data_IF_353685683618
#
_entry.id   IF_353685683618
#
_cell.length_a   1.000
_cell.length_b   1.000
_cell.length_c   1.000
_cell.angle_alpha   90.00
_cell.angle_beta   90.00
_cell.angle_gamma   90.00
#
_symmetry.space_group_name_H-M   'P 1'
#
loop_
_entity.id
_entity.type
_entity.pdbx_description
1 polymer ?
#
# COMPACT_ATOMS: atom_id res chain seq x y z
N UNK A 1 15.00 14.82 3.96
CA UNK A 1 14.94 13.63 4.26
C UNK A 1 14.57 13.53 5.84
N UNK A 2 13.10 12.64 5.98
CA UNK A 2 13.07 12.11 7.76
C UNK A 2 14.40 11.33 7.96
N UNK A 3 14.25 11.35 9.80
CA UNK A 3 15.64 10.77 10.69
C UNK A 3 15.79 9.04 10.18
N UNK A 4 14.26 8.29 9.79
CA UNK A 4 14.85 7.29 9.91
C UNK A 4 14.77 6.77 8.00
N UNK A 5 14.90 7.98 7.65
CA UNK A 5 15.28 7.43 5.68
C UNK A 5 16.48 7.70 6.03
N UNK A 6 16.89 8.39 6.63
CA UNK A 6 18.66 8.79 6.47
C UNK A 6 19.01 7.76 7.48
N UNK A 7 18.87 7.08 8.56
CA UNK A 7 18.84 5.55 8.39
C UNK A 7 19.15 4.19 8.30
N UNK A 8 17.91 4.23 7.41
CA UNK A 8 18.07 2.99 6.67
C UNK A 8 19.08 2.98 5.50
N UNK A 9 19.34 4.74 5.44
CA UNK A 9 20.51 4.79 4.05
C UNK A 9 22.16 4.49 4.57
N UNK A 10 22.14 4.72 5.50
CA UNK A 10 23.24 4.62 6.65
C UNK A 10 23.83 3.51 6.50
N UNK A 11 22.69 2.49 7.15
CA UNK A 11 22.70 1.27 7.40
C UNK A 11 22.52 -0.06 6.03
N UNK A 12 22.33 0.39 5.18
CA UNK A 12 21.94 0.27 3.69
C UNK A 12 22.70 -1.13 3.62
N UNK A 13 23.96 -1.41 4.04
CA UNK A 13 24.38 -3.06 4.01
C UNK A 13 24.34 -3.69 4.49
N UNK A 14 23.54 -3.94 5.70
CA UNK A 14 22.91 -5.28 6.50
C UNK A 14 22.20 -5.87 5.76
N UNK A 15 22.58 -7.47 6.17
CA UNK A 15 21.93 -8.02 5.35
C UNK A 15 20.20 -8.04 5.51
N UNK A 16 19.97 -7.71 6.54
CA UNK A 16 18.07 -7.36 6.86
C UNK A 16 17.87 -6.34 7.47
N UNK A 17 16.88 -5.48 7.21
CA UNK A 17 16.27 -4.29 8.06
C UNK A 17 15.03 -4.04 8.31
N UNK A 18 14.06 -4.05 8.99
CA UNK A 18 12.48 -4.05 9.20
C UNK A 18 12.68 -2.08 9.46
N UNK A 19 11.89 -1.50 8.55
CA UNK A 19 11.03 -0.47 9.12
C UNK A 19 9.55 -0.52 9.14
N UNK A 20 9.29 -0.30 10.45
CA UNK A 20 7.96 0.87 11.39
C UNK A 20 7.74 2.25 10.88
N UNK A 21 6.66 2.56 10.07
CA UNK A 21 6.71 3.78 10.06
C UNK A 21 5.22 3.81 9.72
N UNK A 22 3.99 4.77 10.31
CA UNK A 22 2.74 5.27 9.99
C UNK A 22 2.68 5.48 8.58
N UNK A 23 1.75 5.13 7.93
CA UNK A 23 1.38 5.60 6.53
C UNK A 23 1.14 7.30 6.41
N UNK A 24 1.84 7.19 5.05
CA UNK A 24 2.63 8.72 5.08
C UNK A 24 3.89 9.16 5.42
N UNK A 25 4.49 8.58 6.24
CA UNK A 25 5.73 9.27 6.64
C UNK A 25 7.08 8.42 5.98
N UNK A 26 6.48 8.52 4.51
CA UNK A 26 7.51 8.08 3.62
C UNK A 26 7.87 6.55 3.34
N UNK A 27 7.87 5.70 4.08
CA UNK A 27 8.70 4.65 4.14
C UNK A 27 9.21 3.95 2.88
N UNK A 28 8.37 4.10 1.62
CA UNK A 28 7.97 3.47 0.46
C UNK A 28 9.73 4.40 -0.36
N UNK A 29 9.94 5.64 0.09
CA UNK A 29 11.34 5.98 -0.26
C UNK A 29 12.33 5.80 0.58
N UNK A 30 12.25 5.43 2.01
CA UNK A 30 13.41 4.92 2.91
C UNK A 30 13.67 3.48 2.26
N UNK A 31 12.66 2.83 2.23
CA UNK A 31 13.24 1.79 1.81
C UNK A 31 13.55 1.61 -0.04
N UNK A 32 13.63 2.66 -0.51
CA UNK A 32 14.54 2.84 -2.50
C UNK A 32 15.55 3.71 -2.27
N UNK A 33 15.94 4.46 -1.41
CA UNK A 33 16.69 5.36 -1.37
C UNK A 33 18.33 5.17 -1.78
N UNK A 34 18.48 3.50 -0.61
CA UNK A 34 19.97 2.55 -0.76
C UNK A 34 20.01 2.53 -2.35
N UNK A 35 18.72 1.75 -3.18
CA UNK A 35 18.88 1.10 -4.38
C UNK A 35 19.51 2.70 -5.40
N UNK A 36 18.74 3.34 -5.59
CA UNK A 36 19.01 4.72 -6.43
C UNK A 36 20.19 5.33 -6.06
N UNK A 37 20.44 5.28 -4.76
CA UNK A 37 21.93 5.51 -4.57
C UNK A 37 22.86 4.81 -5.17
N UNK A 38 23.01 3.58 -4.74
CA UNK A 38 23.97 2.08 -5.76
C UNK A 38 23.24 2.40 -6.88
N UNK A 39 22.38 2.39 -7.74
CA UNK A 39 22.23 2.44 -9.47
C UNK A 39 22.89 3.77 -10.04
N UNK A 40 22.76 4.91 -9.43
CA UNK A 40 23.51 6.16 -9.89
C UNK A 40 25.11 5.91 -10.02
N UNK A 41 25.61 5.29 -9.01
CA UNK A 41 27.12 5.16 -9.25
C UNK A 41 27.24 3.93 -9.75
N UNK A 42 26.43 2.87 -10.20
CA UNK A 42 27.04 1.77 -11.18
C UNK A 42 25.82 1.88 -12.16
N UNK A 43 26.25 1.48 -13.42
CA UNK A 43 25.29 1.81 -14.30
C UNK A 43 24.59 0.01 -14.39
N UNK A 44 23.13 -0.20 -14.57
CA UNK A 44 22.81 -1.16 -13.77
C UNK A 44 23.22 -2.84 -15.24
N UNK A 45 23.46 -3.61 -14.50
CA UNK A 45 23.63 -4.89 -15.61
C UNK A 45 22.51 -5.38 -15.36
N UNK A 46 21.27 -5.58 -15.58
CA UNK A 46 19.83 -5.99 -15.12
C UNK A 46 19.64 -6.16 -13.93
N UNK A 47 18.87 -6.77 -12.86
CA UNK A 47 17.93 -6.82 -12.10
C UNK A 47 18.91 -6.52 -10.91
N UNK A 48 18.97 -5.14 -9.98
CA UNK A 48 19.29 -4.96 -8.93
C UNK A 48 18.59 -5.05 -7.81
N UNK A 49 17.69 -4.51 -8.10
CA UNK A 49 16.57 -4.20 -6.77
C UNK A 49 14.95 -5.00 -7.34
N UNK A 50 14.45 -6.14 -6.46
CA UNK A 50 13.42 -6.23 -6.53
C UNK A 50 12.13 -5.49 -5.56
N UNK A 51 10.98 -5.18 -5.45
CA UNK A 51 9.71 -4.67 -4.86
C UNK A 51 8.54 -5.38 -4.87
N UNK A 52 8.53 -5.66 -3.59
CA UNK A 52 6.87 -7.28 -3.55
C UNK A 52 5.82 -5.88 -2.72
N UNK A 53 5.17 -6.13 -3.19
CA UNK A 53 3.56 -5.50 -2.72
C UNK A 53 2.65 -6.54 -2.86
N UNK A 54 1.81 -6.86 -2.07
CA UNK A 54 0.65 -7.53 -1.19
C UNK A 54 -0.56 -7.37 -2.43
N UNK A 55 -0.36 -6.61 -3.05
CA UNK A 55 -1.17 -5.59 -4.31
C UNK A 55 -0.58 -5.17 -5.42
N UNK A 56 -1.23 -5.47 -6.49
CA UNK A 56 -0.93 -5.28 -8.04
C UNK A 56 -1.26 -3.77 -8.08
N UNK A 57 -2.08 -2.62 -7.40
CA UNK A 57 -2.67 -1.44 -7.62
C UNK A 57 -1.67 -0.64 -6.91
N UNK A 58 -0.65 -1.13 -5.69
CA UNK A 58 0.17 -0.50 -4.88
C UNK A 58 1.41 -0.55 -5.94
N UNK A 59 1.45 -1.63 -7.03
CA UNK A 59 3.21 -2.04 -7.69
C UNK A 59 3.11 -1.04 -8.14
N UNK A 60 1.44 -0.65 -8.93
CA UNK A 60 1.47 0.50 -10.00
C UNK A 60 1.47 2.27 -9.53
N UNK A 61 1.07 2.55 -8.70
CA UNK A 61 0.97 3.71 -7.68
C UNK A 61 2.46 3.86 -7.47
N UNK A 62 3.39 3.15 -6.46
CA UNK A 62 5.13 3.45 -6.57
C UNK A 62 5.65 3.17 -7.79
N UNK A 63 5.31 2.73 -8.17
CA UNK A 63 6.09 2.96 -9.91
C UNK A 63 5.82 5.10 -10.30
N UNK A 64 4.53 5.23 -10.43
CA UNK A 64 4.67 6.32 -10.81
C UNK A 64 5.13 7.10 -9.51
N UNK A 65 5.37 7.28 -8.54
CA UNK A 65 5.94 8.27 -7.26
C UNK A 65 7.35 7.61 -7.23
N UNK A 66 7.65 6.89 -7.51
CA UNK A 66 9.12 6.58 -7.73
C UNK A 66 9.69 7.15 -9.20
N UNK A 67 8.99 7.47 -10.53
CA UNK A 67 9.85 7.70 -11.61
C UNK A 67 9.30 9.15 -11.40
N UNK A 68 9.07 9.85 -11.11
CA UNK A 68 8.87 11.49 -10.55
C UNK A 68 10.25 11.62 -10.25
N UNK A 69 11.21 11.33 -8.85
CA UNK A 69 12.57 11.72 -8.56
C UNK A 69 13.27 11.15 -9.18
N UNK A 70 13.28 10.07 -9.99
CA UNK A 70 14.35 9.15 -10.81
C UNK A 70 14.45 10.47 -12.13
N UNK A 71 13.09 11.47 -12.78
CA UNK A 71 13.36 11.65 -13.96
C UNK A 71 13.40 13.41 -13.61
N UNK A 72 12.71 13.52 -12.26
CA UNK A 72 13.59 15.26 -11.51
C UNK A 72 14.92 15.17 -11.27
N UNK A 73 15.64 13.91 -10.94
CA UNK A 73 17.17 14.03 -10.91
C UNK A 73 17.79 13.68 -11.78
N UNK A 74 17.39 13.10 -12.54
CA UNK A 74 17.88 12.88 -14.44
C UNK A 74 18.70 11.26 -14.48
N UNK A 75 18.19 10.51 -13.58
CA UNK A 75 19.43 9.04 -12.88
C UNK A 75 18.40 8.42 -14.24
N UNK A 76 19.43 7.50 -15.27
CA UNK A 76 19.25 6.44 -15.60
C UNK A 76 18.79 4.64 -15.37
N UNK A 77 17.92 4.88 -14.60
CA UNK A 77 17.19 3.75 -13.49
C UNK A 77 15.95 3.44 -14.85
N UNK A 78 15.89 2.07 -15.16
CA UNK A 78 14.94 1.63 -15.14
C UNK A 78 13.70 0.92 -14.52
N UNK A 79 12.45 1.33 -14.58
CA UNK A 79 11.72 0.72 -13.16
C UNK A 79 10.28 0.15 -13.85
N UNK A 80 10.25 -0.82 -13.98
CA UNK A 80 8.98 -1.50 -14.58
C UNK A 80 8.05 -2.66 -13.52
N UNK A 81 6.70 -2.49 -13.74
CA UNK A 81 6.19 -3.84 -12.87
C UNK A 81 5.77 -4.83 -13.99
N UNK A 82 6.01 -6.03 -12.88
CA UNK A 82 5.26 -7.30 -13.45
C UNK A 82 4.15 -8.13 -12.45
N UNK A 83 3.38 -7.86 -12.83
CA UNK A 83 1.77 -8.56 -12.06
C UNK A 83 1.15 -9.51 -12.82
N UNK A 84 0.15 -10.01 -12.54
CA UNK A 84 -1.04 -11.06 -13.33
C UNK A 84 -1.06 -10.01 -14.42
N UNK A 85 -1.47 -9.10 -14.44
CA UNK A 85 -1.97 -7.95 -15.55
C UNK A 85 -1.31 -7.55 -16.71
N UNK A 86 0.49 -8.13 -16.23
CA UNK A 86 1.24 -7.62 -17.53
C UNK A 86 1.36 -8.59 -18.39
N UNK A 87 1.34 -8.04 -19.57
CA UNK A 87 0.86 -8.49 -21.15
C UNK A 87 2.19 -10.36 -21.46
N UNK A 88 1.62 -10.90 -21.78
CA UNK A 88 2.73 -12.04 -21.98
C UNK A 88 3.93 -11.38 -22.94
N UNK A 89 4.17 -10.60 -24.04
CA UNK A 89 4.91 -9.97 -24.56
C UNK A 89 6.22 -9.12 -23.91
N UNK A 90 5.25 -8.36 -22.59
CA UNK A 90 6.28 -7.68 -21.61
C UNK A 90 7.26 -8.47 -20.34
N UNK A 91 6.17 -9.64 -20.18
CA UNK A 91 7.03 -10.42 -19.25
C UNK A 91 7.98 -11.37 -20.07
N UNK A 92 8.19 -11.65 -21.33
CA UNK A 92 9.07 -12.02 -22.02
C UNK A 92 10.04 -11.39 -22.35
N UNK A 93 9.74 -9.92 -22.68
CA UNK A 93 11.02 -8.94 -22.70
C UNK A 93 11.67 -8.93 -21.53
N UNK A 94 10.77 -8.52 -20.50
CA UNK A 94 11.81 -8.31 -18.70
C UNK A 94 12.36 -9.65 -18.38
N UNK A 95 12.16 -11.11 -18.84
CA UNK A 95 12.48 -12.14 -18.88
C UNK A 95 14.02 -11.71 -19.29
N UNK A 96 14.15 -11.48 -21.04
CA UNK A 96 15.19 -11.39 -21.66
C UNK A 96 16.05 -10.29 -20.76
N UNK A 97 16.00 -9.04 -20.84
CA UNK A 97 16.06 -8.02 -20.69
C UNK A 97 15.44 -7.45 -19.38
N UNK A 98 15.85 -8.12 -18.04
CA UNK A 98 15.68 -7.45 -16.78
C UNK A 98 16.23 -5.97 -16.58
N UNK A 99 14.75 -5.14 -15.81
CA UNK A 99 14.86 -3.32 -15.54
C UNK A 99 15.41 -3.92 -14.32
N UNK A 100 16.47 -2.19 -13.97
CA UNK A 100 17.00 -2.74 -13.00
C UNK A 100 16.48 -2.28 -11.62
N UNK A 101 15.15 -2.20 -11.61
CA UNK A 101 14.32 -2.00 -10.40
C UNK A 101 12.55 -3.03 -11.14
N UNK A 102 12.34 -3.82 -10.32
CA UNK A 102 11.07 -4.77 -10.76
C UNK A 102 10.31 -4.84 -9.45
N UNK A 103 9.13 -4.12 -10.00
CA UNK A 103 7.58 -3.93 -8.88
C UNK A 103 7.20 -5.48 -8.86
N UNK A 104 6.88 -6.21 -8.24
CA UNK A 104 6.01 -7.26 -8.22
C UNK A 104 4.83 -8.04 -7.25
N UNK A 105 4.30 -8.57 -6.60
CA UNK A 105 3.74 -9.46 -6.58
C UNK A 105 4.21 -10.86 -5.88
N UNK A 106 3.91 -11.65 -4.63
CA UNK A 106 4.49 -12.70 -4.25
C UNK A 106 3.86 -13.88 -5.40
N UNK A 107 2.42 -14.20 -6.00
CA UNK A 107 1.99 -14.56 -6.72
C UNK A 107 2.78 -14.38 -8.11
N UNK A 108 3.30 -13.30 -8.64
CA UNK A 108 4.11 -13.26 -10.01
C UNK A 108 5.50 -13.73 -9.55
N UNK A 109 6.14 -12.95 -8.28
CA UNK A 109 7.33 -13.66 -8.14
C UNK A 109 7.52 -15.30 -8.48
N UNK A 110 6.69 -16.28 -7.48
CA UNK A 110 6.77 -17.63 -7.53
C UNK A 110 7.04 -18.35 -8.95
N UNK A 111 5.90 -17.55 -9.72
CA UNK A 111 6.44 -17.97 -11.19
C UNK A 111 7.68 -17.11 -12.13
N UNK A 112 7.95 -16.53 -11.64
CA UNK A 112 9.14 -15.73 -12.20
C UNK A 112 10.19 -16.59 -11.79
N UNK A 113 10.65 -16.94 -10.29
CA UNK A 113 11.92 -17.95 -10.14
C UNK A 113 11.29 -19.58 -10.34
N UNK A 114 10.41 -19.77 -10.82
CA UNK A 114 9.84 -21.16 -11.35
C UNK A 114 10.88 -21.86 -12.63
N UNK A 115 11.33 -20.26 -13.57
CA UNK A 115 11.51 -20.44 -14.90
C UNK A 115 13.10 -20.75 -15.01
N UNK A 116 13.68 -21.88 -16.48
CA UNK A 116 15.01 -21.70 -16.04
C UNK A 116 15.96 -20.62 -16.28
N UNK A 117 15.91 -19.35 -16.76
CA UNK A 117 16.45 -18.44 -16.73
C UNK A 117 16.59 -17.82 -15.60
N UNK A 118 15.72 -18.02 -14.21
CA UNK A 118 15.54 -17.36 -12.79
C UNK A 118 16.88 -17.14 -12.13
N UNK A 119 18.07 -18.17 -12.53
CA UNK A 119 19.50 -18.27 -11.83
C UNK A 119 19.85 -16.45 -13.04
N UNK A 120 19.71 -16.32 -14.11
CA UNK A 120 20.75 -15.10 -14.75
C UNK A 120 19.37 -13.98 -14.71
N UNK A 121 18.24 -14.19 -14.39
CA UNK A 121 17.59 -12.63 -13.89
C UNK A 121 17.87 -12.20 -12.59
N UNK A 122 18.09 -13.42 -11.55
CA UNK A 122 18.41 -13.18 -10.30
C UNK A 122 19.80 -13.00 -9.80
N UNK A 123 21.28 -13.59 -10.50
CA UNK A 123 22.19 -13.19 -10.51
C UNK A 123 23.19 -11.67 -9.77
N UNK A 124 22.30 -10.95 -10.36
CA UNK A 124 22.60 -9.58 -9.94
C UNK A 124 22.11 -8.75 -9.07
N UNK A 125 21.17 -9.44 -8.51
CA UNK A 125 19.90 -8.79 -7.40
C UNK A 125 20.95 -8.62 -5.90
N UNK A 126 20.45 -7.31 -5.66
CA UNK A 126 21.12 -7.02 -4.65
C UNK A 126 20.43 -6.60 -3.29
N UNK A 127 19.38 -5.91 -3.70
CA UNK A 127 18.16 -5.81 -2.73
C UNK A 127 17.28 -6.16 -2.87
N UNK A 128 15.84 -7.34 -1.76
CA UNK A 128 14.52 -6.79 -1.70
C UNK A 128 13.58 -6.33 -1.07
N UNK A 129 12.87 -5.42 -1.27
CA UNK A 129 11.93 -4.57 -0.60
C UNK A 129 10.56 -5.46 -0.27
N UNK A 130 10.06 -5.64 0.67
CA UNK A 130 8.61 -6.35 1.03
C UNK A 130 8.08 -5.52 1.61
N UNK A 131 7.00 -4.48 0.71
CA UNK A 131 6.16 -3.53 1.66
C UNK A 131 5.08 -4.50 2.06
N UNK A 132 4.46 -3.60 2.75
CA UNK A 132 3.45 -3.97 3.72
C UNK A 132 3.10 -5.26 4.22
N UNK A 133 4.71 -5.93 4.79
CA UNK A 133 5.07 -7.30 5.29
C UNK A 133 3.97 -7.91 6.31
N UNK A 134 3.96 -7.20 7.21
CA UNK A 134 3.02 -7.28 8.18
C UNK A 134 1.40 -8.15 7.34
N UNK A 135 1.07 -7.84 6.29
CA UNK A 135 -0.04 -8.27 5.67
C UNK A 135 0.40 -9.59 5.42
N UNK A 136 1.08 -9.95 5.48
CA UNK A 136 1.65 -11.16 4.81
C UNK A 136 2.00 -12.17 5.44
N UNK A 137 2.65 -11.57 6.66
CA UNK A 137 3.38 -12.95 7.74
C UNK A 137 2.43 -14.04 8.39
N UNK A 138 1.01 -13.71 8.37
CA UNK A 138 0.35 -14.95 8.79
C UNK A 138 -0.69 -15.23 7.76
N UNK A 139 -0.30 -15.53 6.79
CA UNK A 139 -1.18 -16.11 5.35
C UNK A 139 -0.06 -16.71 4.18
N UNK A 140 -1.14 -17.78 3.76
CA UNK A 140 -0.34 -18.34 3.06
C UNK A 140 0.26 -18.02 1.63
N UNK A 141 0.20 -16.48 1.28
CA UNK A 141 0.74 -15.65 0.61
C UNK A 141 2.28 -15.07 1.13
N UNK A 142 2.27 -14.90 2.07
CA UNK A 142 3.81 -14.93 3.19
C UNK A 142 4.92 -16.31 2.86
N UNK A 143 3.62 -18.10 3.15
CA UNK A 143 4.88 -18.69 2.92
C UNK A 143 5.28 -18.59 1.51
N UNK A 144 4.34 -18.58 0.54
CA UNK A 144 4.69 -18.45 -0.57
C UNK A 144 6.03 -17.94 -1.05
N UNK A 145 5.98 -16.47 -0.57
CA UNK A 145 6.87 -15.56 -0.98
C UNK A 145 8.10 -15.73 -0.03
N UNK A 146 8.15 -16.03 1.22
CA UNK A 146 9.37 -16.85 2.03
C UNK A 146 10.04 -18.05 1.67
N UNK A 147 9.10 -19.09 0.73
CA UNK A 147 9.93 -19.84 -0.25
C UNK A 147 10.42 -19.59 -1.56
N UNK A 148 10.18 -18.44 -2.25
CA UNK A 148 10.25 -17.59 -3.23
C UNK A 148 12.03 -16.86 -3.00
N UNK A 149 11.53 -15.80 -1.52
CA UNK A 149 13.18 -15.26 -1.16
C UNK A 149 14.02 -16.48 -0.76
N UNK A 150 13.64 -17.53 0.11
CA UNK A 150 14.44 -18.66 -0.15
C UNK A 150 15.55 -19.13 -1.09
N UNK A 151 15.02 -19.31 -1.96
CA UNK A 151 15.57 -20.17 -3.71
C UNK A 151 16.38 -18.78 -4.10
N UNK A 152 15.80 -17.57 -3.96
CA UNK A 152 16.75 -16.35 -4.72
C UNK A 152 18.17 -16.40 -4.13
N UNK A 153 17.84 -16.42 -2.95
CA UNK A 153 18.85 -16.20 -1.27
C UNK A 153 20.06 -16.86 -2.52
N UNK A 154 19.52 -18.64 -2.65
CA UNK A 154 20.65 -19.41 -3.49
C UNK A 154 21.05 -19.07 -4.66
N UNK A 155 20.43 -18.49 -5.35
CA UNK A 155 20.83 -17.69 -6.51
C UNK A 155 21.86 -16.09 -6.01
N UNK A 156 21.13 -15.30 -5.28
CA UNK A 156 22.21 -14.29 -4.71
C UNK A 156 22.56 -14.25 -3.39
N UNK A 157 23.24 -15.11 -3.05
CA UNK A 157 24.08 -14.86 -1.44
C UNK A 157 23.98 -13.61 -0.67
N UNK A 158 24.64 -12.64 -1.24
CA UNK A 158 24.86 -11.34 -0.88
C UNK A 158 23.32 -10.50 -0.61
N UNK A 159 22.33 -11.30 -1.21
CA UNK A 159 20.99 -10.29 -1.10
C UNK A 159 20.31 -10.03 0.01
N UNK A 160 20.29 -8.31 0.57
CA UNK A 160 19.63 -8.05 1.47
C UNK A 160 18.26 -7.63 1.13
N UNK A 161 17.78 -8.11 2.51
CA UNK A 161 16.25 -7.58 2.41
C UNK A 161 15.43 -6.83 3.45
N UNK A 162 14.41 -6.50 2.80
CA UNK A 162 14.45 -4.54 3.67
C UNK A 162 12.70 -4.69 3.70
N UNK A 163 12.34 -5.06 5.19
CA UNK A 163 10.67 -4.89 5.03
C UNK A 163 10.49 -4.08 5.52
N UNK A 164 9.06 -3.50 5.00
CA UNK A 164 8.44 -2.11 5.49
C UNK A 164 6.75 -2.40 5.76
N UNK A 165 6.72 -1.54 7.07
CA UNK A 165 5.24 -2.23 7.79
C UNK A 165 4.58 -0.63 8.09
N UNK A 166 3.48 -0.72 8.37
CA UNK A 166 2.69 -0.02 9.73
C UNK A 166 3.39 -0.30 10.46
N UNK A 167 2.69 0.42 11.77
CA UNK A 167 2.62 -0.22 12.83
C UNK A 167 1.89 -1.32 13.26
N UNK A 168 2.77 -1.80 14.41
CA UNK A 168 2.28 -3.73 14.58
C UNK A 168 2.63 -3.53 16.10
N UNK A 169 1.72 -4.79 16.26
CA UNK A 169 1.70 -5.31 17.90
C UNK A 169 3.15 -5.62 18.41
N UNK A 170 3.48 -6.65 17.14
CA UNK A 170 4.63 -7.36 17.54
C UNK A 170 6.26 -7.37 16.42
N UNK A 171 6.88 -6.09 16.32
CA UNK A 171 7.39 -6.04 15.44
C UNK A 171 8.43 -7.29 15.21
N UNK A 172 8.98 -7.98 15.73
CA UNK A 172 10.05 -9.15 16.21
C UNK A 172 9.74 -9.99 15.62
N UNK A 173 8.17 -11.07 15.51
CA UNK A 173 7.84 -11.57 14.86
C UNK A 173 7.47 -11.53 13.15
N UNK A 174 7.46 -10.11 12.80
CA UNK A 174 7.75 -9.70 11.28
C UNK A 174 9.31 -9.59 11.04
N UNK A 175 10.33 -9.03 11.97
CA UNK A 175 11.62 -9.06 11.77
C UNK A 175 12.12 -10.50 11.53
N UNK A 176 11.62 -11.50 12.32
CA UNK A 176 12.04 -13.20 12.09
C UNK A 176 11.63 -13.95 10.86
N UNK A 177 10.23 -13.41 10.74
CA UNK A 177 9.19 -13.71 9.31
C UNK A 177 10.53 -13.37 8.03
N UNK A 178 10.95 -12.20 7.87
CA UNK A 178 11.47 -11.50 7.08
C UNK A 178 13.19 -12.90 7.05
N UNK A 179 13.21 -12.65 7.95
CA UNK A 179 14.97 -13.15 7.61
C UNK A 179 14.59 -14.76 7.78
N UNK A 180 13.60 -15.24 7.63
CA UNK A 180 13.64 -16.55 8.29
C UNK A 180 13.88 -17.19 9.56
N UNK A 181 14.28 -16.29 10.28
CA UNK A 181 14.49 -16.80 11.74
C UNK A 181 16.27 -16.73 12.13
N UNK A 182 16.54 -16.80 10.76
CA UNK A 182 18.03 -17.28 10.35
C UNK A 182 18.94 -15.94 11.48
N UNK A 183 18.65 -14.82 11.42
CA UNK A 183 19.65 -13.84 11.92
C UNK A 183 18.42 -12.94 12.85
N UNK A 184 19.17 -11.87 13.17
CA UNK A 184 18.57 -11.19 14.24
C UNK A 184 18.21 -9.88 12.82
N UNK A 185 16.96 -9.28 12.61
CA UNK A 185 16.49 -8.10 12.34
C UNK A 185 16.85 -7.08 12.88
N UNK A 186 17.46 -6.06 12.55
CA UNK A 186 17.58 -4.29 12.73
C UNK A 186 16.44 -4.29 12.60
N UNK A 187 16.03 -3.66 13.72
CA UNK A 187 14.16 -2.65 13.52
C UNK A 187 14.41 -1.08 13.67
N UNK A 188 13.73 -1.02 12.91
CA UNK A 188 13.79 1.02 12.84
C UNK A 188 12.02 1.30 13.19
N UNK A 189 12.01 2.12 13.83
CA UNK A 189 10.72 2.78 14.46
C UNK A 189 10.75 4.17 14.59
N UNK A 190 9.97 4.06 13.18
CA UNK A 190 9.53 6.10 13.15
C UNK A 190 8.62 6.37 14.16
N UNK A 191 8.30 8.12 14.33
CA UNK A 191 7.86 8.89 14.83
C UNK A 191 6.28 8.62 14.71
N UNK A 192 5.55 8.52 15.38
CA UNK A 192 4.28 7.90 15.12
C UNK A 192 3.05 8.93 14.94
N UNK A 193 3.74 10.02 14.47
CA UNK A 193 3.26 11.42 14.38
C UNK A 193 2.11 11.65 15.48
N UNK A 194 1.41 12.78 15.12
CA UNK A 194 0.10 12.82 15.94
C UNK A 194 -1.00 11.72 15.94
N UNK A 195 -1.66 11.31 17.02
CA UNK A 195 -2.85 10.60 17.52
C UNK A 195 -3.91 11.04 16.78
N UNK A 196 -4.68 10.00 16.35
CA UNK A 196 -5.75 9.96 15.19
C UNK A 196 -6.87 11.12 15.97
N UNK A 197 -7.63 11.92 15.21
CA UNK A 197 -8.99 12.33 15.91
C UNK A 197 -10.02 11.66 15.46
N UNK A 198 -10.84 11.00 16.51
CA UNK A 198 -11.46 9.79 16.42
C UNK A 198 -13.07 10.39 16.96
N UNK A 199 -14.06 10.58 16.39
CA UNK A 199 -15.22 10.80 16.85
C UNK A 199 -16.20 9.49 16.50
N UNK A 200 -17.43 9.87 17.57
CA UNK A 200 -18.11 8.76 16.84
C UNK A 200 -19.35 10.02 16.38
N UNK A 201 -19.94 9.68 15.31
CA UNK A 201 -21.02 10.21 14.61
C UNK A 201 -22.46 10.44 15.87
N UNK A 202 -23.00 11.63 16.14
CA UNK A 202 -24.15 11.68 17.14
C UNK A 202 -25.19 11.89 16.00
N UNK A 203 -26.17 11.20 16.27
CA UNK A 203 -27.42 10.79 15.29
C UNK A 203 -28.26 10.39 16.57
N UNK A 204 -29.58 11.43 16.12
CA UNK A 204 -30.27 12.00 17.21
C UNK A 204 -31.52 10.96 17.04
N UNK A 205 -31.72 9.97 15.49
CA UNK A 205 -32.24 9.46 15.67
C UNK A 205 -32.43 8.11 16.51
N UNK A 206 -32.94 7.25 16.64
CA UNK A 206 -33.22 5.84 17.22
C UNK A 206 -32.77 4.61 16.19
N UNK A 207 -31.57 3.96 17.05
CA UNK A 207 -30.71 3.20 15.73
C UNK A 207 -31.79 1.85 15.85
N UNK A 208 -32.11 2.04 14.64
CA UNK A 208 -32.76 0.20 14.07
C UNK A 208 -32.17 -0.78 14.58
N UNK A 209 -32.90 -1.84 14.79
CA UNK A 209 -32.37 -2.90 15.98
C UNK A 209 -31.66 -4.07 14.94
N UNK A 210 -31.94 -3.77 13.40
CA UNK A 210 -31.23 -4.53 12.99
C UNK A 210 -29.96 -3.66 11.99
N UNK A 211 -29.41 -2.62 12.50
CA UNK A 211 -27.91 -2.43 12.62
C UNK A 211 -28.23 -1.92 11.22
N UNK A 212 -28.50 -1.30 10.12
CA UNK A 212 -29.11 -0.94 9.08
C UNK A 212 -28.02 -0.74 7.86
N UNK A 213 -26.92 -0.86 8.44
CA UNK A 213 -25.56 -0.66 7.53
C UNK A 213 -25.31 0.49 7.05
N UNK A 214 -25.91 1.65 8.82
CA UNK A 214 -25.78 2.95 8.90
C UNK A 214 -26.82 4.00 7.76
N UNK A 215 -28.20 3.10 7.05
CA UNK A 215 -28.99 4.35 6.47
C UNK A 215 -29.81 4.72 7.22
N UNK A 216 -30.16 4.80 8.26
CA UNK A 216 -30.17 5.89 9.61
C UNK A 216 -29.52 7.36 9.59
N UNK A 217 -28.23 7.33 9.02
CA UNK A 217 -26.89 8.22 9.13
C UNK A 217 -26.94 8.77 7.77
N UNK A 218 -27.54 8.34 6.69
CA UNK A 218 -27.45 9.15 5.84
C UNK A 218 -27.24 10.85 5.44
N UNK A 219 -28.20 11.55 5.96
CA UNK A 219 -28.30 12.78 6.20
C UNK A 219 -27.04 13.32 6.75
N UNK A 220 -26.84 13.04 8.13
CA UNK A 220 -25.63 13.20 8.93
C UNK A 220 -24.33 12.91 8.17
N UNK A 221 -24.08 11.91 7.47
CA UNK A 221 -23.12 11.34 6.83
C UNK A 221 -22.70 12.37 5.71
N UNK A 222 -23.63 12.90 4.65
CA UNK A 222 -23.63 13.77 3.58
C UNK A 222 -23.44 15.13 4.26
N UNK A 223 -24.15 15.68 5.63
CA UNK A 223 -23.53 16.69 5.96
C UNK A 223 -21.75 16.71 6.44
N UNK A 224 -21.22 15.84 6.70
CA UNK A 224 -19.67 15.54 7.21
C UNK A 224 -19.17 15.97 5.46
N UNK A 225 -19.72 15.04 4.39
CA UNK A 225 -19.19 14.80 2.99
C UNK A 225 -18.96 17.01 2.65
N UNK A 226 -20.39 17.31 2.89
CA UNK A 226 -20.02 18.87 2.54
C UNK A 226 -19.34 19.64 3.20
N UNK A 227 -18.76 19.30 4.60
CA UNK A 227 -17.66 19.73 5.48
C UNK A 227 -16.02 19.81 4.84
N UNK A 228 -15.91 18.34 4.43
CA UNK A 228 -14.91 17.92 3.80
C UNK A 228 -14.29 17.67 2.04
N UNK A 229 -13.06 17.93 2.29
CA UNK A 229 -12.64 18.26 0.34
C UNK A 229 -13.16 16.37 0.00
N UNK A 230 -12.16 15.70 0.68
CA UNK A 230 -12.61 14.35 0.14
C UNK A 230 -12.92 13.31 1.18
N UNK A 231 -14.12 12.48 1.18
CA UNK A 231 -14.23 11.57 2.42
C UNK A 231 -14.42 10.28 1.40
N UNK A 232 -13.92 9.22 2.79
CA UNK A 232 -13.66 7.72 2.19
C UNK A 232 -15.18 7.11 3.50
N UNK A 233 -15.62 6.23 2.79
CA UNK A 233 -16.87 6.11 3.48
C UNK A 233 -16.62 4.51 3.40
N UNK A 234 -15.75 3.79 4.23
CA UNK A 234 -15.69 2.47 4.51
C UNK A 234 -17.19 1.29 5.18
N UNK A 235 -17.29 0.47 4.43
CA UNK A 235 -18.26 -0.45 5.00
C UNK A 235 -17.41 -2.13 4.80
N UNK A 236 -18.09 -2.67 5.85
CA UNK A 236 -17.34 -4.06 5.74
C UNK A 236 -17.76 -5.14 4.86
N UNK A 237 -18.69 -5.35 3.84
CA UNK A 237 -19.17 -5.92 2.65
C UNK A 237 -19.40 -5.30 1.57
N UNK A 238 -19.28 -5.81 0.47
CA UNK A 238 -19.85 -5.30 -0.89
C UNK A 238 -21.26 -4.81 -0.85
N UNK A 239 -22.27 -5.43 -0.47
CA UNK A 239 -23.68 -5.51 -0.64
C UNK A 239 -23.82 -3.70 0.46
N UNK A 240 -23.24 -4.21 1.48
CA UNK A 240 -23.29 -2.82 2.12
C UNK A 240 -23.12 -1.15 1.65
N UNK A 241 -22.06 -1.77 1.43
CA UNK A 241 -21.60 -0.67 0.33
C UNK A 241 -21.97 0.08 -0.80
N UNK A 242 -22.99 -1.16 -1.64
CA UNK A 242 -24.03 -0.71 -3.03
C UNK A 242 -25.02 -0.21 -2.24
N UNK A 243 -25.75 -0.82 -1.34
CA UNK A 243 -26.73 0.06 -0.56
C UNK A 243 -26.98 1.09 -0.19
N UNK A 244 -25.90 1.44 0.97
CA UNK A 244 -24.94 2.31 1.32
C UNK A 244 -25.18 3.88 0.18
N UNK A 245 -24.23 3.57 -0.77
CA UNK A 245 -24.00 4.33 -2.06
C UNK A 245 -25.46 4.66 -2.74
N UNK A 246 -26.00 3.84 -2.74
CA UNK A 246 -27.64 3.88 -3.32
C UNK A 246 -28.59 4.86 -2.30
N UNK A 247 -28.58 4.86 -1.41
CA UNK A 247 -29.06 5.82 -0.63
C UNK A 247 -28.59 7.14 -0.78
N UNK A 248 -27.18 7.18 -0.54
CA UNK A 248 -26.42 8.29 -0.37
C UNK A 248 -26.52 9.24 -1.20
N UNK A 249 -26.29 8.44 -2.87
CA UNK A 249 -26.68 9.04 -4.24
C UNK A 249 -28.28 9.62 -4.36
N UNK A 250 -29.62 9.08 -3.65
CA UNK A 250 -30.89 9.52 -3.42
C UNK A 250 -30.83 11.00 -2.89
N UNK A 251 -30.11 11.10 -2.18
CA UNK A 251 -30.09 11.93 -0.94
C UNK A 251 -28.99 12.73 -1.32
N UNK A 252 -28.30 13.11 -2.34
CA UNK A 252 -27.71 14.08 -2.95
C UNK A 252 -27.91 15.23 -4.03
N UNK A 253 -28.80 15.83 -3.62
CA UNK A 253 -29.67 17.01 -3.70
C UNK A 253 -28.62 17.90 -5.12
N UNK A 254 -27.26 18.43 -4.04
CA UNK A 254 -26.52 18.84 -4.66
C UNK A 254 -26.02 18.28 -6.08
N UNK A 255 -26.02 17.32 -6.26
CA UNK A 255 -25.26 16.72 -7.64
C UNK A 255 -23.77 16.76 -7.00
N UNK A 256 -23.35 16.40 -5.73
CA UNK A 256 -22.00 16.25 -5.75
C UNK A 256 -21.28 15.36 -5.90
N UNK A 257 -19.78 15.02 -6.48
CA UNK A 257 -19.75 14.06 -7.23
C UNK A 257 -19.47 12.84 -5.80
N UNK A 258 -19.60 11.83 -6.21
CA UNK A 258 -19.70 10.78 -5.24
C UNK A 258 -19.45 9.46 -6.50
N UNK A 259 -18.49 8.61 -5.85
CA UNK A 259 -18.23 7.19 -6.14
C UNK A 259 -18.53 6.10 -5.60
N UNK A 260 -18.56 5.31 -6.07
CA UNK A 260 -18.54 3.72 -5.08
C UNK A 260 -17.26 3.11 -5.74
N UNK A 261 -16.33 2.05 -4.89
CA UNK A 261 -15.04 1.62 -5.22
C UNK A 261 -15.06 0.28 -4.40
N UNK A 262 -15.04 -1.28 -5.31
CA UNK A 262 -14.88 -2.29 -4.31
C UNK A 262 -14.61 -3.41 -5.16
N UNK A 263 -13.83 -4.41 -5.11
CA UNK A 263 -12.83 -5.22 -5.95
C UNK A 263 -13.97 -6.18 -6.96
N UNK A 264 -15.23 -6.29 -6.82
CA UNK A 264 -16.13 -6.66 -7.83
C UNK A 264 -16.95 -5.62 -9.12
N UNK A 265 -16.13 -4.38 -8.79
CA UNK A 265 -16.49 -3.44 -9.97
C UNK A 265 -15.39 -3.90 -11.07
N UNK A 266 -15.85 -3.95 -12.44
CA UNK A 266 -14.55 -3.72 -13.32
C UNK A 266 -13.63 -2.92 -13.29
N UNK A 267 -12.83 -3.46 -14.08
CA UNK A 267 -11.44 -3.11 -13.42
C UNK A 267 -11.35 -1.50 -14.53
N UNK A 268 -11.66 -0.89 -16.13
CA UNK A 268 -12.35 0.20 -16.10
C UNK A 268 -13.06 1.04 -15.10
N UNK A 269 -13.59 0.34 -14.66
CA UNK A 269 -14.32 1.46 -13.30
C UNK A 269 -13.80 1.72 -12.48
N UNK A 270 -13.33 0.51 -12.05
CA UNK A 270 -12.12 0.74 -10.55
C UNK A 270 -10.75 2.23 -10.63
N UNK A 271 -10.42 2.11 -12.21
CA UNK A 271 -9.18 2.72 -12.69
C UNK A 271 -9.57 4.89 -13.29
N UNK A 272 -11.09 4.58 -13.16
CA UNK A 272 -11.98 5.73 -13.43
C UNK A 272 -11.45 6.49 -11.89
N UNK A 273 -12.26 5.67 -11.18
CA UNK A 273 -12.46 6.11 -9.43
C UNK A 273 -11.21 6.44 -9.02
N UNK A 274 -10.29 5.61 -9.42
CA UNK A 274 -9.17 5.74 -8.59
C UNK A 274 -8.55 7.19 -9.08
N UNK A 275 -8.15 7.35 -10.46
CA UNK A 275 -8.11 8.20 -11.14
C UNK A 275 -8.43 9.93 -10.63
N UNK A 276 -9.71 10.03 -10.60
CA UNK A 276 -10.76 10.87 -9.97
C UNK A 276 -10.52 11.17 -8.65
N UNK A 277 -10.02 10.44 -7.78
CA UNK A 277 -9.95 10.35 -6.68
C UNK A 277 -8.21 11.27 -6.68
N UNK A 278 -7.20 10.83 -7.30
CA UNK A 278 -6.15 11.58 -7.60
C UNK A 278 -6.07 13.00 -7.68
N UNK A 279 -7.36 12.97 -8.63
CA UNK A 279 -7.03 14.77 -9.51
C UNK A 279 -7.91 15.27 -8.33
N UNK A 280 -8.39 14.71 -7.14
CA UNK A 280 -9.38 15.47 -6.47
C UNK A 280 -10.65 16.00 -7.45
N UNK A 281 -11.29 15.16 -8.22
CA UNK A 281 -12.49 15.08 -8.83
C UNK A 281 -13.71 14.60 -7.84
N UNK A 282 -13.46 13.96 -6.49
CA UNK A 282 -14.48 13.13 -6.11
C UNK A 282 -14.46 13.59 -4.80
N UNK A 283 -15.84 14.19 -4.10
CA UNK A 283 -16.27 14.61 -3.06
C UNK A 283 -16.22 13.35 -2.07
N UNK A 284 -16.82 12.17 -2.34
CA UNK A 284 -16.81 11.07 -1.27
C UNK A 284 -16.73 9.93 -2.47
N UNK A 285 -16.07 8.74 -1.68
CA UNK A 285 -16.22 7.28 -2.19
C UNK A 285 -16.70 6.64 -1.20
N UNK A 286 -17.81 6.41 -1.12
CA UNK A 286 -17.99 4.39 -0.63
C UNK A 286 -17.49 3.53 -1.24
N UNK A 287 -16.86 3.09 0.04
CA UNK A 287 -15.59 1.26 -0.28
C UNK A 287 -15.62 0.26 0.65
N UNK A 288 -15.30 -0.56 0.06
CA UNK A 288 -14.79 -1.51 0.83
C UNK A 288 -13.18 -1.73 1.24
N UNK A 289 -12.58 -2.94 1.88
CA UNK A 289 -10.73 -3.02 2.04
C UNK A 289 -10.47 -2.74 0.86
N UNK A 290 -10.99 -2.35 -0.22
CA UNK A 290 -10.57 -2.56 -1.18
C UNK A 290 -9.20 -1.18 -1.92
N UNK A 291 -9.77 -0.52 -0.98
CA UNK A 291 -8.81 1.15 -0.22
C UNK A 291 -8.66 0.99 1.17
N UNK A 292 -7.86 -0.19 1.66
CA UNK A 292 -7.44 -0.03 2.92
C UNK A 292 -5.77 0.05 3.07
N UNK A 293 -5.35 -0.65 1.93
CA UNK A 293 -3.91 -0.63 1.52
C UNK A 293 -3.33 0.30 0.95
N UNK A 294 -2.28 1.50 1.31
CA UNK A 294 -0.87 2.17 0.72
C UNK A 294 -0.84 2.80 -0.60
N UNK A 295 -2.01 3.16 -1.15
CA UNK A 295 -2.34 3.85 -2.34
C UNK A 295 -2.17 5.65 -1.68
N UNK A 296 -1.38 6.14 -2.23
CA UNK A 296 -2.06 7.94 -2.11
C UNK A 296 -3.15 7.87 -3.12
N UNK A 297 -4.11 8.02 -2.38
CA UNK A 297 -5.09 8.89 -3.14
C UNK A 297 -5.81 10.03 -2.96
N UNK A 298 -4.58 11.04 -3.21
CA UNK A 298 -4.45 12.53 -2.98
C UNK A 298 -4.78 13.09 -1.38
N UNK A 299 -5.75 13.95 -1.56
CA UNK A 299 -5.96 14.93 -0.37
C UNK A 299 -7.12 14.63 0.45
N UNK A 300 -7.60 13.17 0.56
CA UNK A 300 -8.48 12.83 1.50
C UNK A 300 -8.53 13.15 2.95
N UNK A 301 -9.20 14.09 3.45
CA UNK A 301 -9.68 14.39 4.83
C UNK A 301 -10.32 14.20 5.75
N UNK A 302 -10.91 13.05 5.67
CA UNK A 302 -11.77 12.49 6.47
C UNK A 302 -12.36 11.08 5.98
N UNK A 303 -11.93 9.86 6.81
CA UNK A 303 -12.48 9.09 6.56
C UNK A 303 -13.89 8.80 7.40
N UNK A 304 -14.76 8.36 7.22
CA UNK A 304 -16.11 7.68 7.68
C UNK A 304 -16.17 5.92 7.77
N UNK A 305 -16.16 5.30 9.20
CA UNK A 305 -16.14 3.90 9.44
C UNK A 305 -17.70 3.53 9.22
N UNK A 306 -18.65 3.16 8.27
CA UNK A 306 -19.52 2.25 9.15
C UNK A 306 -20.08 1.00 9.43
N UNK A 307 -20.41 0.94 10.72
CA UNK A 307 -20.02 -0.33 11.27
C UNK A 307 -19.00 -0.93 11.81
N UNK A 308 -19.15 -1.58 12.57
CA UNK A 308 -17.41 -2.40 13.73
C UNK A 308 -16.87 -2.57 12.53
N UNK A 309 -15.48 -2.72 12.53
CA UNK A 309 -14.49 -3.41 11.61
C UNK A 309 -14.47 -4.47 11.93
N UNK A 310 -13.83 -5.48 11.06
CA UNK A 310 -13.61 -6.87 11.72
C UNK A 310 -12.46 -6.92 12.78
N UNK A 311 -11.58 -5.88 12.33
CA UNK A 311 -9.94 -5.63 13.82
C UNK A 311 -10.45 -4.23 14.13
N UNK A 312 -9.29 -4.01 14.91
CA UNK A 312 -8.72 -3.16 15.32
C UNK A 312 -7.94 -2.31 14.48
N UNK A 313 -6.62 -3.10 13.99
CA UNK A 313 -5.68 -2.97 13.02
C UNK A 313 -6.01 -2.37 11.84
N UNK A 314 -7.69 -2.94 11.29
CA UNK A 314 -7.91 -2.37 9.92
C UNK A 314 -8.66 -0.96 10.47
N UNK A 315 -9.24 -1.02 11.42
CA UNK A 315 -9.52 0.41 11.60
C UNK A 315 -8.77 1.56 11.31
N UNK A 316 -7.40 1.42 12.21
CA UNK A 316 -6.34 2.38 11.88
C UNK A 316 -5.88 2.34 10.69
N UNK A 317 -5.71 1.60 9.95
CA UNK A 317 -5.21 1.16 8.55
C UNK A 317 -6.29 2.00 7.84
N UNK A 318 -7.55 2.20 7.82
CA UNK A 318 -8.41 2.81 7.22
C UNK A 318 -8.33 4.58 7.39
N UNK A 319 -8.15 4.79 8.93
CA UNK A 319 -7.87 6.02 9.64
C UNK A 319 -6.59 6.90 8.95
N UNK A 320 -5.82 6.18 8.83
CA UNK A 320 -4.42 6.47 8.40
C UNK A 320 -4.42 6.77 6.95
N UNK A 321 -5.88 6.61 6.29
CA UNK A 321 -5.93 7.32 4.33
C UNK A 321 -6.38 8.70 4.89
N UNK A 322 -6.64 9.03 5.76
CA UNK A 322 -6.94 10.51 6.22
C UNK A 322 -5.95 11.03 6.47
N UNK A 323 -5.43 12.75 6.03
CA UNK A 323 -4.67 13.28 6.19
C UNK A 323 -3.13 12.81 6.05
N UNK A 324 -3.36 12.32 4.58
CA UNK A 324 -2.09 11.63 4.66
C UNK A 324 -0.40 12.45 4.20
N UNK A 325 -0.62 13.56 5.70
CA UNK A 325 0.54 14.20 5.78
C UNK A 325 1.34 13.81 7.29
N UNK A 326 2.29 14.13 7.48
CA UNK A 326 3.49 13.64 8.36
C UNK A 326 3.25 14.68 9.74
N UNK A 327 2.58 15.38 9.37
CA UNK A 327 2.47 16.49 11.00
C UNK A 327 0.78 16.74 10.95
N UNK A 328 0.23 16.37 10.19
CA UNK A 328 -1.57 16.54 10.41
C UNK A 328 -2.21 15.06 11.32
N UNK A 329 -3.23 15.15 12.13
CA UNK A 329 -4.07 14.29 12.68
C UNK A 329 -5.04 13.76 11.84
N UNK A 330 -4.82 12.47 11.90
CA UNK A 330 -5.90 11.20 10.84
C UNK A 330 -7.00 11.74 11.55
N UNK A 331 -8.37 12.40 10.73
CA UNK A 331 -9.84 12.23 11.18
C UNK A 331 -10.32 11.17 10.50
N UNK A 332 -11.29 10.68 11.86
CA UNK A 332 -12.46 9.71 11.71
C UNK A 332 -13.23 10.07 12.04
N UNK A 333 -14.36 9.52 11.42
CA UNK A 333 -16.08 9.58 12.06
C UNK A 333 -16.04 7.88 12.08
N UNK A 334 -16.74 7.24 12.98
CA UNK A 334 -17.28 5.94 13.66
C UNK A 334 -18.97 6.41 13.61
N UNK A 335 -19.70 5.19 12.46
CA UNK A 335 -21.59 5.30 12.83
C UNK A 335 -21.83 4.12 12.67
#
# INVERSE_FOLDING_TARGET
LHPHQIEMLEKSQRPSQLLIAPTGAGKTLAGFLPSLCELETSSGNGLHTLYISPLKALASDIKRNLMYPIDELGFKISVEDRTGDTSSHVKRRQRAAPPDILLTTPESLALLTSYEDAPRIFAGLQRVIVDEIHALCESKRGDQLMLALSRIQGLAPDLRRVGLSATVEDPKAIGNFLTAGAKVCPIHIADTGPPPDIKMLDVLENLPWSGAGGRYAINNVLDQVKKHNTTLIFHNTRAQAEIFFHHLWLANEEAMPIAIHHGSLDMQQRHRVESAMIKGQLRAVVCTGSLDLGIDWGDVDLVIQIGAPKNVKRLVQRIGRANHRYNAPPKAIIV
#
